data_IF_644528361513
#
_entry.id   IF_644528361513
#
_cell.length_a   1.000
_cell.length_b   1.000
_cell.length_c   1.000
_cell.angle_alpha   90.00
_cell.angle_beta   90.00
_cell.angle_gamma   90.00
#
_symmetry.space_group_name_H-M   'P 1'
#
loop_
_entity.id
_entity.type
_entity.pdbx_description
1 polymer ?
#
# COMPACT_ATOMS: atom_id res chain seq x y z
N UNK A 1 -49.68 7.09 22.33
CA UNK A 1 -49.29 6.39 21.56
C UNK A 1 -48.63 6.78 19.96
N UNK A 2 -48.65 7.30 19.52
CA UNK A 2 -48.04 7.80 18.03
C UNK A 2 -47.16 8.56 17.77
N UNK A 3 -46.57 8.75 19.16
CA UNK A 3 -45.12 9.07 19.28
C UNK A 3 -44.35 8.41 19.38
N UNK A 4 -44.43 6.99 20.16
CA UNK A 4 -43.13 5.99 20.15
C UNK A 4 -42.97 5.30 18.80
N UNK A 5 -44.43 5.04 17.99
CA UNK A 5 -44.30 4.98 16.74
C UNK A 5 -43.43 5.12 16.02
N UNK A 6 -43.46 6.57 15.77
CA UNK A 6 -42.27 8.02 15.09
C UNK A 6 -40.99 7.65 15.64
N UNK A 7 -40.39 7.15 16.42
CA UNK A 7 -39.10 7.24 17.27
C UNK A 7 -39.04 5.72 16.70
N UNK A 8 -39.37 4.70 17.21
CA UNK A 8 -38.95 3.76 16.75
C UNK A 8 -38.67 2.97 15.17
N UNK A 9 -39.75 3.85 14.19
CA UNK A 9 -38.85 4.09 12.73
C UNK A 9 -38.00 4.83 12.65
N UNK A 10 -37.86 5.77 12.88
CA UNK A 10 -36.84 6.43 12.86
C UNK A 10 -35.59 5.96 13.35
N UNK A 11 -34.99 5.61 13.99
CA UNK A 11 -34.30 4.20 15.02
C UNK A 11 -33.73 2.95 14.27
N UNK A 12 -35.33 2.36 13.54
CA UNK A 12 -34.89 1.24 12.37
C UNK A 12 -34.03 1.65 11.30
N UNK A 13 -34.81 3.11 10.98
CA UNK A 13 -34.22 3.41 9.59
C UNK A 13 -32.47 3.90 9.18
N UNK A 14 -32.22 4.62 10.87
CA UNK A 14 -30.86 4.84 11.06
C UNK A 14 -30.16 3.56 10.84
N UNK A 15 -30.35 2.90 11.69
CA UNK A 15 -29.92 1.09 11.59
C UNK A 15 -29.54 0.29 10.69
N UNK A 16 -30.93 0.82 9.57
CA UNK A 16 -30.96 0.42 8.03
C UNK A 16 -29.79 0.58 7.61
N UNK A 17 -30.06 2.23 7.84
CA UNK A 17 -28.54 2.83 6.84
C UNK A 17 -26.95 2.42 7.04
N UNK A 18 -26.90 2.56 8.30
CA UNK A 18 -25.56 1.69 8.37
C UNK A 18 -25.25 0.56 7.92
N UNK A 19 -26.39 -0.58 8.51
CA UNK A 19 -26.40 -1.83 7.47
C UNK A 19 -25.78 -1.78 6.11
N UNK A 20 -26.47 -0.64 5.49
CA UNK A 20 -26.54 -0.21 3.90
C UNK A 20 -24.82 -0.28 3.80
N UNK A 21 -24.39 0.86 4.18
CA UNK A 21 -23.16 1.37 4.24
C UNK A 21 -22.03 0.58 4.68
N UNK A 22 -22.26 -0.67 5.11
CA UNK A 22 -21.15 -2.00 5.52
C UNK A 22 -21.56 -3.20 4.27
N UNK A 23 -22.61 -2.95 3.84
CA UNK A 23 -22.75 -4.17 2.34
C UNK A 23 -22.40 -3.80 1.15
N UNK A 24 -22.11 -2.81 0.71
CA UNK A 24 -21.75 -2.07 -0.03
C UNK A 24 -20.45 -1.93 -0.86
N UNK A 25 -19.78 -3.26 -1.12
CA UNK A 25 -18.88 -4.08 -1.91
C UNK A 25 -17.76 -4.58 -0.96
N UNK A 26 -18.02 -5.38 0.28
CA UNK A 26 -17.28 -5.95 1.08
C UNK A 26 -16.58 -7.67 0.67
N UNK A 27 -15.66 -7.31 -0.45
CA UNK A 27 -14.70 -8.76 -0.35
C UNK A 27 -14.22 -8.49 1.33
N UNK A 28 -14.51 -9.01 2.35
CA UNK A 28 -13.94 -9.23 3.19
C UNK A 28 -12.40 -9.23 3.38
N UNK A 29 -12.05 -7.52 3.85
CA UNK A 29 -10.51 -6.99 3.60
C UNK A 29 -10.74 -7.43 5.06
N UNK A 30 -9.82 -8.43 5.45
CA UNK A 30 -8.76 -8.61 6.76
C UNK A 30 -7.86 -7.23 7.00
N UNK A 31 -8.08 -6.54 8.40
CA UNK A 31 -7.32 -5.20 8.90
C UNK A 31 -6.37 -5.22 8.68
N UNK A 32 -5.72 -4.14 8.09
CA UNK A 32 -4.66 -3.40 7.28
C UNK A 32 -3.49 -3.83 8.32
N UNK A 33 -2.04 -4.50 8.13
CA UNK A 33 -0.94 -4.94 8.89
C UNK A 33 -0.25 -3.63 9.05
N UNK A 34 -0.68 -2.63 10.35
CA UNK A 34 -0.35 -1.32 9.79
C UNK A 34 0.81 -1.25 11.03
N UNK A 35 1.24 -2.17 11.82
CA UNK A 35 2.39 -1.77 12.63
C UNK A 35 3.59 -2.64 12.03
N UNK A 36 3.52 -4.00 10.94
CA UNK A 36 3.75 -4.88 10.18
C UNK A 36 4.43 -3.52 9.43
N UNK A 37 3.34 -2.51 8.57
CA UNK A 37 4.13 -1.82 7.23
C UNK A 37 5.06 -0.60 8.39
N UNK A 38 4.87 -0.48 9.56
CA UNK A 38 6.03 0.99 9.69
C UNK A 38 7.08 0.12 10.43
N UNK A 39 6.87 -1.18 10.83
CA UNK A 39 8.04 -1.89 10.79
C UNK A 39 9.20 -1.98 9.51
N UNK A 40 8.40 -2.30 8.24
CA UNK A 40 8.80 -2.15 7.39
C UNK A 40 9.70 -0.67 7.08
N UNK A 41 9.09 0.29 6.87
CA UNK A 41 9.62 1.28 7.00
C UNK A 41 10.81 1.33 8.22
N UNK A 42 10.86 1.18 9.17
CA UNK A 42 12.01 1.26 10.12
C UNK A 42 13.18 0.08 9.37
N UNK A 43 12.83 -0.98 9.04
CA UNK A 43 14.27 -1.74 8.54
C UNK A 43 14.45 -0.75 7.04
N UNK A 44 13.45 -0.30 6.44
CA UNK A 44 13.78 0.45 5.56
C UNK A 44 15.19 1.16 5.58
N UNK A 45 15.06 2.17 6.86
CA UNK A 45 15.21 3.42 7.48
C UNK A 45 16.81 3.02 7.75
N UNK A 46 16.76 1.86 8.87
CA UNK A 46 18.23 1.42 9.47
C UNK A 46 19.01 1.17 8.00
N UNK A 47 18.52 0.41 6.90
CA UNK A 47 19.19 -0.02 5.74
C UNK A 47 19.99 1.08 5.09
N UNK A 48 18.95 2.08 5.16
CA UNK A 48 19.49 3.57 4.26
C UNK A 48 20.44 4.48 4.57
N UNK A 49 20.51 4.37 6.40
CA UNK A 49 20.76 4.98 6.94
C UNK A 49 22.54 4.06 7.37
N UNK A 50 22.19 3.31 7.97
CA UNK A 50 23.75 2.45 7.64
C UNK A 50 24.35 2.62 6.43
N UNK A 51 23.99 2.74 5.06
CA UNK A 51 24.76 3.27 4.14
C UNK A 51 25.02 4.36 3.86
N UNK A 52 24.41 5.42 4.84
CA UNK A 52 24.77 7.09 4.62
C UNK A 52 23.77 7.35 3.84
N UNK A 53 22.49 7.08 3.52
CA UNK A 53 21.10 7.71 2.84
C UNK A 53 20.51 8.55 3.93
N UNK A 54 19.86 9.23 3.42
CA UNK A 54 18.63 10.02 4.39
C UNK A 54 17.44 8.88 4.79
N UNK A 55 17.02 9.24 6.26
CA UNK A 55 15.66 8.61 6.28
C UNK A 55 14.82 8.41 5.36
N UNK A 56 13.84 8.01 4.76
CA UNK A 56 12.50 8.52 4.97
C UNK A 56 11.34 8.68 5.42
N UNK A 57 10.57 9.70 5.22
CA UNK A 57 9.46 10.03 5.87
C UNK A 57 8.29 9.47 5.40
N UNK A 58 7.12 9.27 6.62
CA UNK A 58 6.01 8.66 6.48
C UNK A 58 5.44 9.43 5.74
N UNK A 59 4.62 9.24 4.55
CA UNK A 59 3.83 10.37 3.71
C UNK A 59 2.42 10.20 3.10
N UNK A 60 1.60 10.73 3.82
CA UNK A 60 0.07 10.28 2.81
C UNK A 60 -0.43 10.00 1.64
N UNK A 61 0.49 10.36 1.11
CA UNK A 61 0.00 10.66 -0.92
C UNK A 61 0.99 9.47 -1.24
N UNK A 62 1.96 9.27 -0.21
CA UNK A 62 2.67 7.88 -0.75
C UNK A 62 1.74 7.16 -0.58
N UNK A 63 1.04 6.38 0.66
CA UNK A 63 0.45 5.73 1.46
C UNK A 63 -1.03 5.64 0.73
N UNK A 64 -1.52 6.42 0.35
CA UNK A 64 -2.96 6.69 -0.83
C UNK A 64 -2.24 6.10 -2.20
N UNK A 65 -1.04 5.79 -2.76
CA UNK A 65 -0.46 5.61 -4.05
C UNK A 65 -0.42 3.99 -3.68
N UNK A 66 0.10 3.55 -2.69
CA UNK A 66 0.30 2.18 -1.84
C UNK A 66 -0.44 1.49 -1.63
N UNK A 67 -1.82 2.17 -1.09
CA UNK A 67 -3.35 1.87 -1.12
C UNK A 67 -3.82 1.23 -2.05
N UNK A 68 -3.96 2.16 -3.53
CA UNK A 68 -4.74 1.82 -4.87
C UNK A 68 -3.80 0.97 -5.63
N UNK A 69 -2.22 0.75 -5.43
CA UNK A 69 -1.66 -0.25 -5.80
C UNK A 69 -2.08 -1.39 -5.15
N UNK A 70 -2.18 -1.82 -3.85
CA UNK A 70 -2.59 -2.98 -3.52
C UNK A 70 -3.96 -3.65 -3.68
N UNK A 71 -4.96 -2.29 -3.87
CA UNK A 71 -6.11 -2.77 -4.52
C UNK A 71 -6.08 -3.47 -6.09
N UNK A 72 -5.07 -2.85 -6.52
CA UNK A 72 -5.00 -4.10 -7.81
C UNK A 72 -4.35 -5.24 -8.34
N UNK A 73 -3.47 -5.18 -6.87
CA UNK A 73 -2.28 -6.46 -6.54
C UNK A 73 -3.57 -7.53 -6.11
N UNK A 74 -4.43 -6.78 -5.12
CA UNK A 74 -4.92 -8.14 -4.39
C UNK A 74 -5.94 -8.48 -5.94
N UNK A 75 -6.53 -7.50 -6.17
CA UNK A 75 -7.68 -8.12 -7.91
C UNK A 75 -6.93 -9.48 -8.62
N UNK A 76 -5.54 -9.17 -8.73
CA UNK A 76 -4.84 -9.82 -9.41
C UNK A 76 -4.51 -11.12 -8.49
N UNK A 77 -4.18 -11.80 -7.67
CA UNK A 77 -3.99 -12.32 -7.09
C UNK A 77 -5.49 -13.35 -6.56
N UNK A 78 -6.42 -12.69 -7.14
CA UNK A 78 -7.70 -13.25 -6.53
C UNK A 78 -7.98 -13.90 -7.80
N UNK A 79 -7.42 -13.42 -9.05
CA UNK A 79 -7.73 -13.57 -10.50
C UNK A 79 -9.01 -13.15 -10.86
N UNK A 80 -9.18 -11.64 -10.37
CA UNK A 80 -10.56 -11.06 -11.07
C UNK A 80 -9.59 -9.96 -11.84
N UNK A 81 -8.63 -9.47 -12.32
CA UNK A 81 -7.98 -9.02 -13.54
C UNK A 81 -6.58 -9.38 -14.17
N UNK A 82 -6.99 -9.62 -15.42
CA UNK A 82 -5.78 -10.24 -16.09
C UNK A 82 -4.56 -9.93 -15.63
N UNK A 83 -3.13 -10.42 -15.74
CA UNK A 83 -1.81 -10.08 -15.62
C UNK A 83 -1.50 -8.70 -16.57
N UNK A 84 -2.02 -8.81 -17.76
CA UNK A 84 -2.22 -7.38 -18.77
C UNK A 84 -2.60 -5.87 -18.08
N UNK A 85 -4.04 -6.51 -17.28
CA UNK A 85 -4.65 -5.05 -17.16
C UNK A 85 -3.84 -4.52 -15.24
N UNK A 86 -3.44 -5.38 -15.01
CA UNK A 86 -2.86 -5.44 -13.38
C UNK A 86 -1.40 -4.61 -14.32
N UNK A 87 -1.06 -4.95 -14.74
CA UNK A 87 0.20 -4.31 -15.68
C UNK A 87 -0.26 -2.72 -15.58
N UNK A 88 -0.68 -2.29 -16.64
CA UNK A 88 -1.71 -1.13 -17.12
C UNK A 88 -1.93 -0.13 -16.25
N UNK A 89 -2.72 -1.25 -15.07
CA UNK A 89 -3.31 -0.21 -13.94
C UNK A 89 -2.21 0.45 -12.96
N UNK A 90 -1.21 -0.12 -12.98
CA UNK A 90 0.10 -0.14 -11.70
C UNK A 90 0.73 0.78 -12.88
N UNK A 91 1.18 0.91 -14.03
CA UNK A 91 1.22 1.83 -14.76
C UNK A 91 1.13 3.38 -14.49
N UNK A 92 -0.37 3.41 -14.96
CA UNK A 92 -1.49 4.53 -14.68
C UNK A 92 -0.99 5.33 -13.41
N UNK A 93 -0.95 4.31 -12.48
CA UNK A 93 -0.84 4.67 -10.75
C UNK A 93 1.01 4.88 -10.72
N UNK A 94 1.12 4.68 -11.36
CA UNK A 94 3.25 5.16 -11.26
C UNK A 94 3.40 6.50 -11.66
N UNK A 95 2.83 6.73 -12.71
CA UNK A 95 2.18 7.88 -13.30
C UNK A 95 1.60 9.02 -12.54
N UNK A 96 0.76 9.17 -11.85
CA UNK A 96 0.33 9.80 -10.90
C UNK A 96 1.44 10.95 -10.53
N UNK A 97 1.04 12.53 -10.52
CA UNK A 97 1.70 13.26 -9.95
C UNK A 97 1.70 13.59 -8.62
N UNK A 98 2.53 13.74 -7.95
CA UNK A 98 2.79 13.88 -6.44
C UNK A 98 3.62 15.44 -6.01
N UNK A 99 2.80 15.99 -5.37
CA UNK A 99 3.70 17.42 -5.21
C UNK A 99 3.91 18.01 -6.25
N UNK A 100 2.91 17.95 -7.69
CA UNK A 100 3.66 19.08 -8.67
C UNK A 100 4.86 17.76 -9.31
N UNK A 101 5.13 17.02 -9.01
CA UNK A 101 6.15 15.81 -9.55
C UNK A 101 5.63 14.89 -10.40
N UNK A 102 5.88 14.77 -11.77
CA UNK A 102 5.62 13.83 -12.38
C UNK A 102 6.38 13.12 -13.04
N UNK A 103 6.20 11.70 -13.61
CA UNK A 103 6.79 10.56 -13.81
C UNK A 103 8.23 11.13 -14.15
N UNK A 104 8.65 11.88 -15.41
CA UNK A 104 9.48 12.17 -15.44
C UNK A 104 10.69 12.78 -14.24
N UNK A 105 10.34 13.42 -13.32
CA UNK A 105 10.75 13.62 -11.80
C UNK A 105 11.45 12.48 -11.86
N UNK A 106 11.76 10.97 -11.74
CA UNK A 106 12.30 10.38 -11.18
C UNK A 106 12.25 9.52 -9.81
N UNK A 107 10.78 9.68 -9.32
CA UNK A 107 10.63 9.15 -8.08
C UNK A 107 9.63 8.49 -7.21
N UNK A 108 9.14 7.38 -8.09
CA UNK A 108 8.28 6.39 -7.39
C UNK A 108 9.13 5.16 -7.53
N UNK A 109 9.85 4.57 -6.71
CA UNK A 109 9.96 3.42 -6.04
C UNK A 109 9.23 2.57 -5.77
N UNK A 110 8.64 1.36 -6.36
CA UNK A 110 7.75 0.42 -6.06
C UNK A 110 8.46 -1.09 -6.31
N UNK A 111 8.00 -1.29 -5.06
CA UNK A 111 7.91 -2.79 -4.92
C UNK A 111 6.89 -3.38 -4.44
N UNK A 112 7.04 -4.49 -4.56
CA UNK A 112 6.02 -5.72 -4.64
C UNK A 112 6.42 -6.75 -4.15
N UNK A 113 5.79 -7.40 -2.77
CA UNK A 113 6.32 -8.72 -2.10
C UNK A 113 4.65 -9.45 -2.07
N UNK A 114 4.88 -10.45 -1.99
CA UNK A 114 3.77 -11.54 -1.92
C UNK A 114 4.45 -13.05 -1.32
N UNK A 115 3.48 -13.32 0.03
CA UNK A 115 4.27 -14.64 0.56
C UNK A 115 4.21 -14.56 1.77
N UNK A 116 5.31 -13.56 2.11
CA UNK A 116 6.17 -13.41 2.99
C UNK A 116 5.58 -12.30 4.37
N UNK A 117 5.72 -12.97 5.27
CA UNK A 117 4.91 -11.96 6.58
C UNK A 117 5.49 -10.72 6.73
N UNK A 118 6.74 -10.51 6.58
CA UNK A 118 7.49 -9.85 7.41
C UNK A 118 9.20 -9.28 6.26
N UNK A 119 9.35 -8.22 6.02
CA UNK A 119 10.21 -8.12 5.01
C UNK A 119 11.36 -7.32 6.16
N UNK A 120 12.29 -7.73 6.99
CA UNK A 120 13.12 -7.52 7.67
C UNK A 120 14.26 -6.80 7.47
N UNK A 121 15.29 -5.86 8.08
CA UNK A 121 16.53 -5.17 7.85
C UNK A 121 17.36 -6.16 6.81
N UNK A 122 17.63 -7.32 7.04
CA UNK A 122 18.76 -8.51 6.62
C UNK A 122 17.78 -8.61 5.15
N UNK A 123 16.54 -8.30 4.25
CA UNK A 123 15.96 -8.55 3.61
C UNK A 123 16.45 -7.50 2.81
N UNK A 124 16.20 -5.80 3.09
CA UNK A 124 16.41 -4.43 2.83
C UNK A 124 17.72 -4.50 2.52
N UNK A 125 18.31 -5.01 3.52
CA UNK A 125 20.18 -4.64 3.35
C UNK A 125 20.58 -5.56 1.96
N UNK A 126 20.01 -7.10 1.82
CA UNK A 126 20.50 -7.83 0.64
C UNK A 126 19.74 -7.07 -0.63
N UNK A 127 19.21 -6.22 -0.75
CA UNK A 127 18.08 -5.55 -1.85
C UNK A 127 19.14 -4.69 -2.30
N UNK A 128 19.57 -3.40 -1.15
CA UNK A 128 21.06 -2.74 -1.13
C UNK A 128 22.48 -3.66 -1.76
N UNK A 129 22.93 -4.69 -1.60
CA UNK A 129 24.02 -5.38 -1.60
C UNK A 129 23.74 -5.72 -3.20
N UNK A 130 22.32 -5.74 -3.56
CA UNK A 130 22.02 -6.71 -4.88
C UNK A 130 22.86 -5.65 -5.98
N UNK A 131 23.71 -6.29 -7.09
CA UNK A 131 24.23 -5.57 -8.05
C UNK A 131 22.94 -5.24 -9.55
N UNK A 132 22.62 -6.30 -9.87
CA UNK A 132 21.45 -6.28 -10.64
C UNK A 132 20.14 -6.23 -10.19
N UNK A 133 19.67 -5.04 -9.02
CA UNK A 133 18.89 -5.43 -8.51
C UNK A 133 17.48 -3.85 -9.57
N UNK A 134 15.93 -4.43 -9.95
CA UNK A 134 15.19 -4.04 -10.60
C UNK A 134 15.30 -2.11 -10.09
N UNK A 135 14.99 -1.71 -11.13
CA UNK A 135 14.83 -0.25 -11.43
C UNK A 135 14.28 0.53 -10.02
N UNK A 136 12.93 -0.04 -9.76
CA UNK A 136 12.01 0.66 -8.62
C UNK A 136 12.15 -0.19 -7.37
N UNK A 137 12.89 -1.29 -7.28
CA UNK A 137 13.24 -1.28 -5.47
C UNK A 137 14.73 -0.52 -5.68
N UNK A 138 15.75 -0.31 -6.56
CA UNK A 138 16.57 0.19 -6.04
C UNK A 138 16.42 1.71 -5.85
N UNK A 139 15.25 2.37 -6.15
CA UNK A 139 14.88 3.60 -5.50
C UNK A 139 14.37 3.70 -4.23
N UNK A 140 13.96 2.60 -4.10
CA UNK A 140 13.50 2.63 -2.31
C UNK A 140 14.95 2.13 -1.48
N UNK A 141 15.76 1.90 -2.16
CA UNK A 141 16.97 1.61 -0.89
C UNK A 141 18.19 1.93 -1.12
N UNK A 142 18.57 2.67 -2.84
CA UNK A 142 19.63 3.34 -3.07
C UNK A 142 19.32 4.43 -3.74
N UNK A 143 18.27 5.18 -3.30
CA UNK A 143 17.71 6.22 -4.04
C UNK A 143 18.10 7.96 -3.19
N UNK A 144 18.62 8.33 -3.58
CA UNK A 144 19.29 9.50 -3.05
C UNK A 144 18.51 10.86 -2.70
N UNK A 145 17.45 10.96 -4.07
CA UNK A 145 16.49 11.47 -4.37
C UNK A 145 15.59 11.70 -3.16
N UNK A 146 15.30 10.38 -2.66
CA UNK A 146 13.38 9.72 -2.40
C UNK A 146 13.63 10.18 -0.93
N UNK A 147 12.36 11.25 -0.43
CA UNK A 147 12.33 11.81 0.98
C UNK A 147 11.05 11.07 1.31
N UNK A 148 10.13 10.71 0.56
CA UNK A 148 8.77 9.75 1.34
C UNK A 148 8.70 8.69 1.25
N UNK A 149 7.99 7.98 2.09
CA UNK A 149 7.83 6.30 1.82
C UNK A 149 6.25 5.99 2.21
N UNK A 150 5.19 5.04 1.42
CA UNK A 150 4.24 4.73 1.98
C UNK A 150 4.25 3.34 1.80
N UNK A 151 3.88 3.05 2.91
CA UNK A 151 3.83 1.16 2.82
C UNK A 151 2.33 0.63 3.83
N UNK A 152 2.17 0.01 2.58
CA UNK A 152 0.99 -0.84 2.77
C UNK A 152 0.94 -2.76 2.97
N UNK A 153 0.60 -3.00 4.00
CA UNK A 153 0.56 -4.67 4.16
C UNK A 153 -0.81 -5.26 4.61
N UNK A 154 -1.50 -6.10 3.40
CA UNK A 154 -2.83 -6.47 3.86
C UNK A 154 -2.23 -8.16 3.68
N UNK A 155 -3.18 -9.19 4.58
CA UNK A 155 -3.16 -10.28 3.90
C UNK A 155 -4.83 -10.27 3.07
N UNK A 156 -4.83 -11.03 2.41
CA UNK A 156 -5.74 -11.22 1.48
C UNK A 156 -6.49 -12.76 1.36
N UNK A 157 -8.20 -13.02 1.08
CA UNK A 157 -8.47 -14.29 1.71
C UNK A 157 -8.18 -15.47 1.00
N UNK A 158 -6.74 -15.52 -0.02
CA UNK A 158 -6.72 -16.69 -0.07
C UNK A 158 -5.15 -16.72 0.64
N UNK A 159 -5.34 -16.46 2.29
CA UNK A 159 -3.98 -16.27 3.22
C UNK A 159 -2.87 -15.93 2.85
N UNK A 160 -2.73 -15.33 1.84
CA UNK A 160 -1.35 -14.77 1.13
C UNK A 160 -1.74 -13.51 1.76
N UNK A 161 0.15 -12.80 2.04
CA UNK A 161 0.27 -11.83 2.35
C UNK A 161 0.90 -10.53 0.95
N UNK A 162 0.39 -9.54 0.90
CA UNK A 162 0.93 -8.81 -0.19
C UNK A 162 1.57 -7.19 0.50
N UNK A 163 2.81 -6.83 0.32
CA UNK A 163 3.22 -5.62 0.90
C UNK A 163 3.38 -4.96 -0.79
N UNK A 164 3.06 -3.64 -0.65
CA UNK A 164 3.21 -2.76 -1.17
C UNK A 164 4.20 -1.44 -0.51
N UNK A 165 4.73 -0.83 -0.98
CA UNK A 165 6.13 -0.15 -0.98
C UNK A 165 6.60 0.79 -1.99
N UNK A 166 6.20 2.49 -1.92
CA UNK A 166 6.21 3.40 -2.59
C UNK A 166 7.27 4.44 -1.90
N UNK A 167 8.06 4.93 -2.76
CA UNK A 167 8.62 6.43 -2.29
C UNK A 167 8.78 6.97 -3.49
N UNK A 168 9.10 8.47 -3.15
CA UNK A 168 9.57 9.39 -3.85
C UNK A 168 9.94 11.00 -3.33
#
# INVERSE_FOLDING_TARGET
>A
MKWFKKLIAITLAAVLALAMLTACGGISSMPDKTEEAKQIVDNINAVRTKNGLSALEVNTAATDIANKMMAVKEKKELLLISEEDCKKKLEELASIQVDGRSRDGYLIGVSFFSGEKSLTEKTWQGMYDMHNIRRFDRRIVRGTKAKYVGVVMKQISNGKYITVVVTY
#
